data_IF_303799328243
#
_entry.id   IF_303799328243
#
_cell.length_a   1.000
_cell.length_b   1.000
_cell.length_c   1.000
_cell.angle_alpha   90.00
_cell.angle_beta   90.00
_cell.angle_gamma   90.00
#
_symmetry.space_group_name_H-M   'P 1'
#
loop_
_entity.id
_entity.type
_entity.pdbx_description
1 polymer ?
#
# COMPACT_ATOMS: atom_id res chain seq x y z
N UNK A 1 -1.58 3.14 -4.60
CA UNK A 1 -2.29 3.69 -5.61
C UNK A 1 -1.30 3.23 -7.40
N UNK A 2 -1.86 2.23 -8.15
CA UNK A 2 -1.50 2.21 -9.27
C UNK A 2 -1.72 3.18 -10.89
N UNK A 3 -0.93 3.17 -11.33
CA UNK A 3 -1.12 3.20 -13.00
C UNK A 3 -0.47 2.70 -13.71
N UNK A 4 -1.43 1.94 -15.21
CA UNK A 4 -1.63 1.51 -16.39
C UNK A 4 -1.17 2.67 -17.23
N UNK A 5 -0.54 1.95 -18.14
CA UNK A 5 0.54 2.37 -19.38
C UNK A 5 -0.64 2.34 -21.11
N UNK A 6 -0.58 3.02 -21.66
CA UNK A 6 -0.98 3.12 -23.42
C UNK A 6 0.05 3.92 -23.97
N UNK A 7 0.57 3.26 -24.78
CA UNK A 7 1.17 3.46 -25.60
C UNK A 7 1.16 3.80 -27.33
N UNK A 8 1.55 4.94 -28.03
CA UNK A 8 1.62 5.13 -29.26
C UNK A 8 2.94 5.31 -30.30
N UNK A 9 3.56 5.13 -31.44
CA UNK A 9 4.83 4.81 -31.86
C UNK A 9 4.93 6.06 -32.78
N UNK A 10 6.30 6.38 -33.34
CA UNK A 10 7.02 7.38 -33.59
C UNK A 10 7.50 8.89 -33.65
N UNK A 11 8.41 8.94 -33.50
CA UNK A 11 9.62 9.25 -34.74
C UNK A 11 10.73 9.63 -33.88
N UNK A 12 12.04 9.09 -34.37
CA UNK A 12 13.13 9.79 -34.83
C UNK A 12 14.34 10.15 -33.55
N UNK A 13 15.70 9.30 -33.90
CA UNK A 13 16.72 9.82 -33.55
C UNK A 13 17.51 10.65 -32.22
N UNK A 14 17.66 9.53 -31.31
CA UNK A 14 18.48 10.12 -29.95
C UNK A 14 19.00 8.85 -29.30
N UNK A 15 19.67 7.79 -30.02
CA UNK A 15 20.10 6.35 -29.62
C UNK A 15 21.22 5.96 -28.96
N UNK A 16 22.66 6.33 -29.22
CA UNK A 16 23.86 6.36 -28.32
C UNK A 16 23.74 7.65 -26.67
N UNK A 17 23.17 8.87 -26.92
CA UNK A 17 23.75 9.77 -26.05
C UNK A 17 22.65 8.85 -24.48
N UNK A 18 21.39 8.75 -24.55
CA UNK A 18 20.84 8.71 -23.94
C UNK A 18 20.87 7.17 -23.26
N UNK A 19 21.26 6.19 -24.04
CA UNK A 19 21.45 4.90 -23.32
C UNK A 19 22.93 5.08 -23.04
N UNK A 20 23.85 5.99 -23.26
CA UNK A 20 25.20 6.57 -22.35
C UNK A 20 24.32 6.90 -20.67
N UNK A 21 23.84 7.84 -20.83
CA UNK A 21 23.44 8.72 -19.70
C UNK A 21 22.87 8.12 -18.92
N UNK A 22 22.13 7.06 -19.53
CA UNK A 22 21.18 5.69 -18.43
C UNK A 22 21.86 5.14 -18.01
N UNK A 23 23.09 4.36 -18.74
CA UNK A 23 24.28 3.54 -18.12
C UNK A 23 25.02 4.01 -17.39
N UNK A 24 25.57 5.35 -17.26
CA UNK A 24 26.18 6.28 -16.60
C UNK A 24 25.34 6.38 -15.15
N UNK A 25 23.73 6.90 -15.25
CA UNK A 25 23.32 6.74 -14.19
C UNK A 25 22.94 5.38 -13.29
N UNK A 26 23.15 4.23 -14.27
CA UNK A 26 22.98 2.91 -13.68
C UNK A 26 23.37 2.60 -13.06
N UNK A 27 25.46 3.08 -13.37
CA UNK A 27 26.62 2.92 -12.96
C UNK A 27 26.74 3.77 -11.97
N UNK A 28 25.92 4.98 -11.88
CA UNK A 28 26.12 5.72 -10.51
C UNK A 28 25.24 5.66 -9.04
N UNK A 29 24.41 4.66 -10.03
CA UNK A 29 23.29 4.39 -8.45
C UNK A 29 23.76 3.38 -8.38
N UNK A 30 24.38 2.72 -9.00
CA UNK A 30 25.32 0.89 -8.44
C UNK A 30 26.25 1.39 -7.54
N UNK A 31 27.40 2.25 -7.93
CA UNK A 31 28.29 2.57 -6.86
C UNK A 31 28.21 3.51 -5.82
N UNK A 32 27.29 4.27 -5.59
CA UNK A 32 26.65 4.98 -4.60
C UNK A 32 25.67 3.99 -3.64
N UNK A 33 25.20 3.04 -3.93
CA UNK A 33 24.63 2.01 -3.58
C UNK A 33 25.04 0.73 -3.24
N UNK A 34 26.05 0.43 -3.49
CA UNK A 34 26.69 -1.03 -3.23
C UNK A 34 27.69 -0.32 -2.40
N UNK A 35 28.20 0.58 -2.02
CA UNK A 35 29.51 1.02 -1.12
C UNK A 35 29.07 -0.09 -0.13
N UNK A 36 30.19 -0.74 0.63
CA UNK A 36 30.34 -1.46 1.53
C UNK A 36 29.88 -0.56 2.59
N UNK A 37 30.03 0.94 3.29
CA UNK A 37 28.86 1.61 4.39
C UNK A 37 27.61 1.61 3.88
N UNK A 38 26.92 1.48 2.95
CA UNK A 38 25.23 1.45 2.51
C UNK A 38 24.99 0.20 3.21
N UNK A 39 25.83 -0.82 2.69
CA UNK A 39 25.63 -2.35 2.58
C UNK A 39 25.38 -2.63 4.01
N UNK A 40 26.61 -2.12 5.23
CA UNK A 40 26.47 -1.98 6.52
C UNK A 40 25.16 -1.55 7.16
N UNK A 41 24.77 -0.21 6.65
CA UNK A 41 23.68 0.35 6.96
C UNK A 41 22.68 -0.24 6.41
N UNK A 42 22.13 -0.97 5.10
CA UNK A 42 21.24 -1.79 5.31
C UNK A 42 21.22 -3.05 6.15
N UNK A 43 22.26 -3.34 6.38
CA UNK A 43 22.06 -4.64 7.43
C UNK A 43 22.16 -4.82 8.83
N UNK A 44 22.50 -3.17 9.21
CA UNK A 44 22.28 -2.55 10.48
C UNK A 44 20.71 -2.72 11.04
N UNK A 45 20.07 -1.98 9.87
CA UNK A 45 19.22 -1.38 10.33
C UNK A 45 17.88 -2.76 9.55
N UNK A 46 18.26 -3.63 8.84
CA UNK A 46 17.38 -4.49 8.67
C UNK A 46 16.63 -5.03 9.86
N UNK A 47 17.26 -5.60 10.65
CA UNK A 47 16.32 -6.03 11.87
C UNK A 47 14.96 -5.26 12.75
N UNK A 48 15.12 -3.84 12.73
CA UNK A 48 14.49 -2.95 12.78
C UNK A 48 13.51 -2.69 11.99
N UNK A 49 13.78 -2.49 10.60
CA UNK A 49 12.72 -2.89 9.49
C UNK A 49 11.71 -4.28 9.25
N UNK A 50 12.31 -5.52 9.73
CA UNK A 50 11.65 -6.37 9.08
C UNK A 50 10.66 -6.53 10.30
N UNK A 51 10.96 -6.48 11.45
CA UNK A 51 10.11 -5.81 13.08
C UNK A 51 8.78 -5.35 12.30
N UNK A 52 9.30 -3.82 11.88
CA UNK A 52 8.19 -3.04 11.64
C UNK A 52 7.43 -3.15 10.50
N UNK A 53 7.76 -4.57 9.50
CA UNK A 53 7.18 -4.76 8.12
C UNK A 53 6.20 -5.93 8.72
N UNK A 54 6.92 -6.70 9.67
CA UNK A 54 6.13 -7.81 10.48
C UNK A 54 4.71 -7.45 11.57
N UNK A 55 4.56 -6.09 12.11
CA UNK A 55 3.87 -5.30 12.71
C UNK A 55 2.70 -4.91 11.64
N UNK A 56 2.72 -4.19 10.22
CA UNK A 56 2.27 -4.56 9.25
C UNK A 56 1.46 -5.21 9.02
N UNK A 57 2.38 -6.65 9.04
CA UNK A 57 1.93 -8.08 8.63
C UNK A 57 0.71 -8.57 9.26
N UNK A 58 0.80 -8.29 10.85
CA UNK A 58 0.31 -8.73 12.30
C UNK A 58 -1.02 -7.71 11.86
N UNK A 59 -1.14 -6.37 11.61
CA UNK A 59 -2.70 -5.37 11.49
C UNK A 59 -3.14 -5.88 10.71
N UNK A 60 -2.59 -6.38 9.41
CA UNK A 60 -3.28 -6.84 8.10
C UNK A 60 -3.74 -8.05 8.61
N UNK A 61 -3.61 -9.33 9.66
CA UNK A 61 -4.30 -10.21 9.54
C UNK A 61 -5.40 -10.35 10.64
N UNK A 62 -5.59 -9.00 11.58
CA UNK A 62 -6.61 -8.55 12.45
C UNK A 62 -7.71 -7.76 11.77
N UNK A 63 -7.34 -7.00 10.71
CA UNK A 63 -8.13 -6.38 9.79
C UNK A 63 -8.89 -7.30 9.08
N UNK A 64 -8.00 -8.56 8.89
CA UNK A 64 -8.50 -9.34 7.36
C UNK A 64 -9.73 -10.57 8.56
N UNK A 65 -9.02 -10.88 9.56
CA UNK A 65 -10.05 -11.58 10.22
C UNK A 65 -10.95 -10.90 11.14
N UNK A 66 -11.41 -9.59 11.20
CA UNK A 66 -12.31 -8.73 11.61
C UNK A 66 -13.67 -8.70 10.23
N UNK A 67 -12.77 -8.67 9.36
CA UNK A 67 -14.06 -8.34 8.07
C UNK A 67 -14.67 -9.80 7.94
N UNK A 68 -13.66 -11.27 8.09
CA UNK A 68 -14.36 -12.46 8.03
C UNK A 68 -15.26 -13.23 8.81
N UNK A 69 -15.14 -12.12 9.94
CA UNK A 69 -15.85 -12.64 11.09
C UNK A 69 -17.49 -11.47 10.85
N UNK A 70 -17.29 -10.37 10.34
CA UNK A 70 -18.23 -9.79 9.92
C UNK A 70 -19.10 -10.14 8.72
N UNK A 71 -18.26 -10.90 7.43
CA UNK A 71 -19.14 -11.38 6.65
C UNK A 71 -19.93 -12.72 7.23
N UNK A 72 -19.57 -13.57 8.09
CA UNK A 72 -19.87 -14.97 8.75
C UNK A 72 -20.95 -14.46 9.31
N UNK A 73 -21.14 -13.43 9.99
CA UNK A 73 -21.66 -12.63 10.99
C UNK A 73 -23.28 -12.56 9.77
N UNK A 74 -23.26 -11.46 8.82
CA UNK A 74 -24.33 -11.16 7.91
C UNK A 74 -24.47 -12.37 7.17
N UNK A 75 -23.77 -13.57 6.50
CA UNK A 75 -24.04 -14.48 6.39
C UNK A 75 -25.18 -15.16 6.94
N UNK A 76 -25.06 -15.64 8.34
CA UNK A 76 -26.49 -16.28 8.55
C UNK A 76 -27.42 -15.57 9.22
N UNK A 77 -27.63 -14.50 9.46
CA UNK A 77 -28.68 -13.32 9.52
C UNK A 77 -29.82 -12.85 8.67
N UNK A 78 -29.06 -12.78 7.51
CA UNK A 78 -29.44 -12.24 6.01
C UNK A 78 -29.64 -13.34 5.25
N UNK A 79 -29.23 -14.04 4.42
CA UNK A 79 -28.97 -15.46 4.01
C UNK A 79 -28.41 -14.71 2.40
N UNK A 80 -27.07 -13.93 2.92
CA UNK A 80 -26.50 -13.46 2.00
C UNK A 80 -25.33 -12.94 2.29
N UNK A 81 -24.37 -13.09 1.67
CA UNK A 81 -22.73 -13.11 2.00
C UNK A 81 -22.74 -11.30 1.53
N UNK A 82 -21.84 -10.43 2.12
CA UNK A 82 -21.58 -9.18 1.92
C UNK A 82 -20.69 -8.93 0.95
N UNK A 83 -19.25 -9.78 1.46
CA UNK A 83 -18.06 -10.19 0.99
C UNK A 83 -17.66 -10.81 -0.12
N UNK A 84 -17.54 -10.80 -1.26
CA UNK A 84 -16.77 -11.42 -2.14
C UNK A 84 -15.66 -12.09 -2.09
N UNK A 85 -14.50 -11.23 -2.04
CA UNK A 85 -13.19 -11.16 -1.75
C UNK A 85 -12.54 -10.44 -0.92
N UNK A 86 -11.27 -10.96 0.02
CA UNK A 86 -10.17 -10.04 0.54
C UNK A 86 -9.16 -10.08 0.36
N UNK A 87 -8.64 -9.36 -0.42
CA UNK A 87 -6.87 -9.34 -0.70
C UNK A 87 -6.48 -8.33 -0.08
N UNK A 88 -5.05 -9.18 1.03
CA UNK A 88 -4.27 -8.03 1.63
C UNK A 88 -2.98 -7.98 1.16
N UNK A 89 -2.04 -6.94 1.55
CA UNK A 89 -0.53 -6.75 0.91
C UNK A 89 0.23 -5.80 1.55
N UNK A 90 1.38 -6.23 1.97
CA UNK A 90 2.16 -5.07 2.77
C UNK A 90 3.66 -4.47 1.50
N UNK A 91 3.73 -3.51 1.95
CA UNK A 91 4.34 -2.90 0.39
C UNK A 91 5.72 -3.52 0.82
N UNK A 92 6.52 -4.26 -0.13
CA UNK A 92 7.60 -4.12 -0.58
C UNK A 92 8.44 -3.29 0.18
N UNK A 93 9.91 -3.76 0.74
CA UNK A 93 10.46 -2.67 0.84
C UNK A 93 11.35 -1.68 0.35
N UNK A 94 11.93 -2.01 -1.02
CA UNK A 94 12.27 -1.48 -2.43
C UNK A 94 10.71 -0.45 -2.76
N UNK A 95 9.23 -0.51 -2.40
CA UNK A 95 8.75 0.23 -3.15
C UNK A 95 8.26 1.11 -1.66
N UNK A 96 8.45 0.88 -0.74
CA UNK A 96 8.45 1.73 0.57
C UNK A 96 9.80 3.07 0.25
N UNK A 97 11.49 2.36 0.25
CA UNK A 97 12.27 3.59 -0.06
C UNK A 97 11.73 4.23 -1.07
N UNK A 98 11.37 3.70 -2.51
CA UNK A 98 10.67 4.54 -3.59
C UNK A 98 9.97 5.88 -3.47
N UNK A 99 8.61 5.29 -2.37
CA UNK A 99 7.68 5.82 -1.86
C UNK A 99 8.58 7.34 -0.95
N UNK A 100 9.60 6.80 0.19
CA UNK A 100 10.03 7.61 0.96
C UNK A 100 10.80 8.79 0.16
N UNK A 101 11.40 8.89 -0.96
CA UNK A 101 12.29 9.42 -1.71
C UNK A 101 11.74 9.82 -2.70
N UNK A 102 10.77 9.70 -3.04
CA UNK A 102 9.45 10.59 -3.93
C UNK A 102 8.63 11.13 -3.25
N UNK A 103 8.69 11.54 -2.30
CA UNK A 103 7.89 12.53 -1.44
C UNK A 103 8.97 12.89 -0.41
N UNK A 104 10.76 13.13 -0.17
CA UNK A 104 11.32 13.71 -0.20
C UNK A 104 11.24 13.44 1.92
N UNK A 105 10.91 12.56 2.50
CA UNK A 105 10.58 12.15 4.14
C UNK A 105 12.20 11.86 4.18
N UNK A 106 12.32 12.24 5.06
CA UNK A 106 13.79 11.50 5.97
C UNK A 106 13.54 9.93 6.18
N UNK A 107 14.79 9.68 6.17
CA UNK A 107 14.69 7.94 5.66
C UNK A 107 14.94 7.41 7.60
N UNK A 108 13.86 7.71 8.52
CA UNK A 108 13.78 6.67 9.59
C UNK A 108 12.78 6.38 10.00
N UNK A 109 12.64 5.56 10.86
CA UNK A 109 11.35 5.03 11.11
C UNK A 109 10.03 5.54 11.62
N UNK A 110 10.00 6.38 12.21
CA UNK A 110 9.24 7.41 12.95
C UNK A 110 8.29 8.54 11.64
N UNK A 111 10.18 9.19 10.91
CA UNK A 111 9.27 9.98 9.55
C UNK A 111 8.07 9.25 8.87
N UNK A 112 8.58 7.33 8.45
CA UNK A 112 7.92 6.45 7.85
C UNK A 112 6.31 5.91 8.12
N UNK A 113 6.95 6.10 9.56
CA UNK A 113 5.46 5.83 10.31
C UNK A 113 4.30 6.97 10.53
N UNK A 114 4.74 7.72 10.62
CA UNK A 114 3.86 9.43 10.46
C UNK A 114 3.80 9.55 8.29
N UNK A 115 3.90 9.41 7.96
CA UNK A 115 3.82 9.81 6.54
C UNK A 115 3.20 9.15 5.30
N UNK A 116 3.53 7.62 5.49
CA UNK A 116 3.38 6.68 4.90
C UNK A 116 2.09 5.71 5.39
N UNK A 117 0.85 6.13 5.03
CA UNK A 117 -0.36 5.42 5.29
C UNK A 117 -0.27 4.12 4.03
N UNK A 118 0.29 3.52 3.53
CA UNK A 118 -0.67 2.51 2.57
C UNK A 118 0.84 1.88 2.98
N UNK A 119 1.15 1.13 4.30
CA UNK A 119 2.28 0.16 4.37
C UNK A 119 1.41 -1.33 4.04
N UNK A 120 0.38 -1.10 4.82
CA UNK A 120 -0.42 -2.27 5.34
C UNK A 120 -1.69 -1.77 4.30
N UNK A 121 -2.37 -3.22 3.38
CA UNK A 121 -3.42 -2.32 2.73
C UNK A 121 -4.20 -3.83 2.79
N UNK A 122 -5.75 -3.64 3.19
CA UNK A 122 -6.72 -4.79 2.90
C UNK A 122 -7.73 -4.05 1.66
N UNK A 123 -8.00 -5.25 1.30
CA UNK A 123 -8.83 -4.61 0.15
C UNK A 123 -10.02 -5.28 0.06
N UNK A 124 -11.67 -5.07 0.17
CA UNK A 124 -12.62 -5.95 0.33
C UNK A 124 -13.47 -5.57 -0.64
N UNK A 125 -13.56 -6.83 -1.12
CA UNK A 125 -14.78 -6.87 -2.31
C UNK A 125 -15.95 -7.18 -2.34
N UNK A 126 -17.04 -6.30 -1.82
CA UNK A 126 -18.35 -6.44 -1.96
C UNK A 126 -19.26 -6.67 -3.00
N UNK A 127 -20.33 -7.39 -2.86
CA UNK A 127 -21.61 -7.48 -3.88
C UNK A 127 -22.17 -6.66 -4.71
N UNK A 128 -22.41 -5.83 -3.10
CA UNK A 128 -23.27 -4.67 -3.54
C UNK A 128 -22.80 -3.10 -3.20
N UNK A 129 -22.82 -2.03 -3.55
CA UNK A 129 -22.54 -1.13 -3.30
C UNK A 129 -23.20 -0.44 -2.01
N UNK A 130 -24.40 -1.35 -1.19
CA UNK A 130 -24.63 -0.48 -0.08
C UNK A 130 -24.28 -1.50 1.36
N UNK A 131 -23.56 -2.59 0.55
CA UNK A 131 -22.14 -3.47 1.73
C UNK A 131 -21.24 -2.29 1.72
N UNK A 132 -21.26 -1.61 1.29
CA UNK A 132 -19.20 -0.88 1.28
C UNK A 132 -19.59 0.42 2.39
N UNK A 133 -21.03 0.63 2.82
CA UNK A 133 -21.38 1.54 3.63
C UNK A 133 -21.38 0.95 4.88
N UNK A 134 -22.12 -0.29 4.71
CA UNK A 134 -22.68 -1.23 6.45
C UNK A 134 -21.24 -1.84 6.43
N UNK A 135 -20.39 -2.12 5.83
CA UNK A 135 -19.04 -3.19 6.47
C UNK A 135 -18.27 -2.01 6.83
N UNK A 136 -18.20 -0.76 6.26
CA UNK A 136 -17.31 0.43 7.00
C UNK A 136 -17.82 1.17 8.11
N UNK A 137 -19.07 1.14 8.59
CA UNK A 137 -19.82 1.37 9.40
C UNK A 137 -19.69 0.52 10.28
N UNK A 138 -19.39 -0.88 10.33
CA UNK A 138 -19.14 -1.81 11.59
C UNK A 138 -18.12 -1.89 11.84
N UNK A 139 -17.24 -2.08 10.64
CA UNK A 139 -15.77 -1.56 11.42
C UNK A 139 -15.44 -0.67 11.93
N UNK A 140 -15.92 0.30 11.77
CA UNK A 140 -15.67 1.60 12.86
C UNK A 140 -16.49 1.71 14.23
N UNK A 141 -17.57 0.88 13.90
CA UNK A 141 -17.93 0.97 15.56
C UNK A 141 -17.31 -0.13 16.37
N UNK A 142 -16.36 -0.97 16.24
CA UNK A 142 -15.49 -1.78 16.54
C UNK A 142 -14.83 -0.43 17.82
N UNK A 143 -14.17 -1.29 18.93
CA UNK A 143 -13.71 -0.51 20.03
C UNK A 143 -12.29 -0.03 19.89
N UNK A 144 -11.52 -1.22 18.99
CA UNK A 144 -10.21 -1.37 18.85
C UNK A 144 -9.55 -0.65 17.47
N UNK A 145 -10.85 0.23 16.65
CA UNK A 145 -10.58 0.82 15.69
C UNK A 145 -11.00 1.95 15.69
N UNK A 146 -9.90 3.22 14.85
CA UNK A 146 -10.26 4.43 15.04
C UNK A 146 -9.81 5.10 13.79
N UNK A 147 -10.66 5.81 12.90
CA UNK A 147 -10.75 6.40 11.89
C UNK A 147 -9.63 7.70 11.57
N UNK A 148 -8.32 7.59 10.84
CA UNK A 148 -7.71 8.59 10.60
C UNK A 148 -8.13 9.47 9.24
N UNK A 149 -8.89 8.93 8.77
CA UNK A 149 -9.08 9.14 7.10
C UNK A 149 -10.02 8.60 6.48
N UNK A 150 -11.15 8.93 6.10
CA UNK A 150 -12.40 8.91 4.99
C UNK A 150 -12.29 9.24 3.73
N UNK A 151 -11.97 8.62 2.50
CA UNK A 151 -11.94 9.14 0.89
C UNK A 151 -12.96 8.37 0.43
N UNK A 152 -14.21 8.92 -0.37
CA UNK A 152 -15.22 8.31 -0.67
C UNK A 152 -15.45 8.09 -2.15
N UNK A 153 -15.02 7.99 -2.93
CA UNK A 153 -14.79 7.86 -4.47
C UNK A 153 -16.27 7.58 -4.77
N UNK A 154 -17.09 6.77 -4.17
CA UNK A 154 -18.20 6.55 -4.81
C UNK A 154 -18.88 7.72 -5.24
N UNK A 155 -19.07 8.65 -4.49
CA UNK A 155 -19.58 10.02 -4.09
C UNK A 155 -18.84 11.38 -5.03
N UNK A 156 -17.54 11.03 -5.13
CA UNK A 156 -16.96 12.29 -6.05
C UNK A 156 -16.56 11.72 -7.39
N UNK A 157 -16.49 10.60 -7.51
CA UNK A 157 -15.59 9.64 -8.96
C UNK A 157 -16.48 9.23 -9.59
N UNK A 158 -17.61 9.01 -9.25
CA UNK A 158 -18.77 7.45 -10.03
C UNK A 158 -17.23 6.65 -9.76
N UNK A 159 -17.03 6.19 -8.78
CA UNK A 159 -15.71 4.80 -8.60
C UNK A 159 -16.40 4.00 -7.59
N UNK A 160 -16.51 2.59 -7.13
CA UNK A 160 -17.32 1.84 -6.66
C UNK A 160 -15.86 1.98 -5.77
N UNK A 161 -15.36 2.39 -4.93
CA UNK A 161 -14.16 2.44 -4.02
C UNK A 161 -14.72 3.55 -2.66
N UNK A 162 -13.94 2.78 -1.82
CA UNK A 162 -14.29 4.17 -0.53
C UNK A 162 -13.04 3.24 -0.02
N UNK A 163 -11.87 4.45 0.04
CA UNK A 163 -10.64 4.28 0.85
C UNK A 163 -10.82 4.99 2.47
N UNK A 164 -10.65 3.96 3.40
CA UNK A 164 -10.63 3.93 4.81
C UNK A 164 -9.43 3.98 5.38
N UNK A 165 -8.90 4.63 6.28
CA UNK A 165 -7.51 4.89 7.02
C UNK A 165 -7.92 4.83 8.46
N UNK A 166 -7.41 3.40 8.96
CA UNK A 166 -7.44 3.43 10.23
C UNK A 166 -5.91 3.18 10.66
#
# INVERSE_FOLDING_TARGET
>A
MYAVLIKERSTKILRPIEKLIEKRKEEFIRNNLMSDEFIDFIQKNKKPMDKLLSYYACAIMEVETKFRVLDHQYSLEYDRNPIEDIKSRVKSWESLIKKVRRKEIPLTLSSIEENIHDIAGVRVVCSFPDDIYMLADCLLNQDDITLIEKKDYIKTQNRADIEVFI
#
